data_IF_004973306184
#
_entry.id   IF_004973306184
#
_cell.length_a   1.000
_cell.length_b   1.000
_cell.length_c   1.000
_cell.angle_alpha   90.00
_cell.angle_beta   90.00
_cell.angle_gamma   90.00
#
_symmetry.space_group_name_H-M   'P 1'
#
loop_
_entity.id
_entity.type
_entity.pdbx_description
1 polymer ?
#
# COMPACT_ATOMS: atom_id res chain seq x y z
N UNK A 1 48.37 -20.64 -9.98
CA UNK A 1 47.03 -20.61 -10.09
C UNK A 1 47.07 -19.28 -8.93
N UNK A 2 46.91 -18.22 -8.68
CA UNK A 2 47.56 -17.44 -7.47
C UNK A 2 46.60 -17.38 -6.43
N UNK A 3 47.02 -18.44 -5.50
CA UNK A 3 45.17 -18.92 -4.21
C UNK A 3 45.38 -17.87 -3.40
N UNK A 4 45.84 -16.46 -3.27
CA UNK A 4 45.51 -15.40 -2.63
C UNK A 4 44.97 -14.48 -3.59
N UNK A 5 45.25 -14.29 -5.00
CA UNK A 5 44.33 -13.61 -5.77
C UNK A 5 42.96 -14.59 -6.12
N UNK A 6 42.50 -15.31 -6.02
CA UNK A 6 41.27 -16.13 -5.92
C UNK A 6 40.73 -15.99 -4.69
N UNK A 7 41.16 -16.20 -3.35
CA UNK A 7 40.69 -16.10 -2.11
C UNK A 7 40.06 -14.32 -2.18
N UNK A 8 40.69 -13.54 -2.61
CA UNK A 8 40.44 -12.00 -2.92
C UNK A 8 39.15 -12.21 -3.87
N UNK A 9 39.22 -12.14 -4.81
CA UNK A 9 38.58 -12.30 -5.62
C UNK A 9 36.75 -13.05 -4.63
N UNK A 10 36.76 -13.95 -4.02
CA UNK A 10 35.53 -14.59 -3.38
C UNK A 10 35.49 -13.65 -2.30
N UNK A 11 36.17 -13.21 -1.40
CA UNK A 11 36.47 -12.39 -0.31
C UNK A 11 35.36 -11.18 -0.92
N UNK A 12 35.76 -10.13 -1.78
CA UNK A 12 35.20 -8.82 -2.81
C UNK A 12 33.82 -9.46 -3.17
N UNK A 13 33.37 -10.70 -3.16
CA UNK A 13 31.76 -11.38 -4.07
C UNK A 13 30.93 -11.85 -3.08
N UNK A 14 31.45 -11.49 -1.72
CA UNK A 14 30.60 -11.89 -0.69
C UNK A 14 29.60 -10.70 -0.56
N UNK A 15 29.84 -10.18 -0.42
CA UNK A 15 28.76 -8.74 -0.35
C UNK A 15 28.85 -7.21 -1.97
N UNK A 16 28.00 -6.94 -2.64
CA UNK A 16 28.31 -6.85 -3.51
C UNK A 16 27.17 -5.52 -3.89
N UNK A 17 26.97 -4.47 -3.55
CA UNK A 17 26.50 -3.09 -4.57
C UNK A 17 26.29 -3.54 -6.21
N UNK A 18 25.07 -3.51 -6.64
CA UNK A 18 24.40 -3.61 -8.16
C UNK A 18 23.31 -3.26 -7.99
N UNK A 19 22.84 -2.92 -9.54
CA UNK A 19 21.76 -2.29 -9.96
C UNK A 19 20.78 -3.54 -10.88
N UNK A 20 19.76 -3.86 -10.66
CA UNK A 20 18.47 -4.73 -11.09
C UNK A 20 18.69 -4.29 -12.68
N UNK A 21 18.80 -5.00 -13.63
CA UNK A 21 19.05 -4.46 -15.14
C UNK A 21 18.06 -5.44 -15.46
N UNK A 22 17.62 -7.04 -15.20
CA UNK A 22 16.22 -7.07 -15.59
C UNK A 22 15.31 -7.71 -14.63
N UNK A 23 14.05 -8.27 -14.71
CA UNK A 23 12.99 -8.60 -13.55
C UNK A 23 12.12 -10.04 -14.38
N UNK A 24 12.59 -11.11 -13.86
CA UNK A 24 11.34 -11.94 -14.19
C UNK A 24 10.46 -12.66 -12.74
N UNK A 25 9.42 -11.75 -12.97
CA UNK A 25 8.93 -11.43 -11.78
C UNK A 25 7.59 -13.05 -11.89
N UNK A 26 7.46 -13.30 -13.00
CA UNK A 26 7.09 -15.22 -12.66
C UNK A 26 7.57 -16.24 -12.66
N UNK A 27 9.19 -16.02 -11.97
CA UNK A 27 9.67 -16.61 -11.60
C UNK A 27 10.37 -16.02 -10.03
N UNK A 28 9.80 -15.00 -9.69
CA UNK A 28 10.22 -14.63 -8.36
C UNK A 28 11.95 -14.32 -8.25
N UNK A 29 12.82 -14.02 -10.04
CA UNK A 29 14.14 -13.51 -10.03
C UNK A 29 14.99 -12.38 -10.56
N UNK A 30 15.51 -11.95 -10.26
CA UNK A 30 15.96 -10.74 -10.88
C UNK A 30 17.51 -10.92 -11.33
N UNK A 31 17.85 -10.60 -12.34
CA UNK A 31 19.38 -9.99 -12.65
C UNK A 31 20.17 -8.83 -12.38
N UNK A 32 21.18 -8.67 -11.94
CA UNK A 32 21.78 -7.48 -11.20
C UNK A 32 22.90 -7.45 -12.19
N UNK A 33 23.71 -6.06 -12.29
CA UNK A 33 24.48 -5.45 -12.88
C UNK A 33 25.41 -4.84 -11.75
N UNK A 34 26.51 -5.61 -11.27
CA UNK A 34 27.54 -5.32 -10.60
C UNK A 34 28.85 -5.03 -11.19
N UNK A 35 29.46 -4.15 -11.19
CA UNK A 35 30.12 -3.31 -11.96
C UNK A 35 30.40 -3.76 -13.56
N UNK A 36 31.42 -5.04 -13.69
CA UNK A 36 31.24 -5.34 -15.11
C UNK A 36 30.83 -6.56 -15.37
N UNK A 37 29.78 -7.19 -14.13
CA UNK A 37 29.69 -8.81 -14.07
C UNK A 37 27.85 -8.29 -13.91
N UNK A 38 27.30 -9.02 -14.86
CA UNK A 38 25.95 -8.90 -14.77
C UNK A 38 25.37 -10.55 -14.45
N UNK A 39 24.53 -10.39 -13.45
CA UNK A 39 24.55 -11.54 -12.27
C UNK A 39 23.32 -12.68 -13.59
N UNK A 40 23.44 -14.49 -13.37
CA UNK A 40 22.50 -14.85 -13.91
C UNK A 40 21.29 -14.43 -12.87
N UNK A 41 19.92 -15.21 -13.48
CA UNK A 41 18.57 -15.33 -12.80
C UNK A 41 18.41 -15.37 -11.12
N UNK A 42 18.84 -14.74 -10.46
CA UNK A 42 19.09 -14.95 -8.75
C UNK A 42 17.70 -14.51 -8.22
N UNK A 43 17.54 -15.24 -6.87
CA UNK A 43 16.05 -14.90 -6.16
C UNK A 43 16.48 -13.36 -5.39
N UNK A 44 14.98 -12.82 -4.99
CA UNK A 44 15.59 -11.91 -4.22
C UNK A 44 14.36 -12.17 -2.84
N UNK A 45 14.96 -11.22 -1.64
CA UNK A 45 14.45 -11.36 -0.38
C UNK A 45 13.01 -10.39 -0.37
N UNK A 46 11.90 -11.37 0.22
CA UNK A 46 10.45 -10.48 0.78
C UNK A 46 10.98 -10.92 1.99
N UNK A 47 9.55 -9.55 2.96
CA UNK A 47 9.83 -9.47 3.95
C UNK A 47 9.52 -10.52 4.49
N UNK A 48 8.25 -11.26 3.91
CA UNK A 48 7.59 -13.05 4.61
C UNK A 48 7.60 -13.81 3.24
N UNK A 49 8.43 -14.80 3.15
CA UNK A 49 7.94 -16.08 2.13
C UNK A 49 7.67 -17.44 3.09
N UNK A 50 6.99 -17.66 4.26
CA UNK A 50 6.61 -18.57 4.74
C UNK A 50 5.27 -19.26 4.72
N UNK A 51 4.11 -19.35 5.46
CA UNK A 51 2.76 -19.24 5.50
C UNK A 51 2.37 -17.87 5.25
N UNK A 52 2.82 -16.96 5.67
CA UNK A 52 2.33 -15.73 5.00
C UNK A 52 3.51 -15.12 4.25
N UNK A 53 3.17 -14.60 2.64
CA UNK A 53 3.43 -14.62 1.54
C UNK A 53 3.77 -13.01 1.60
N UNK A 54 4.28 -12.33 1.10
CA UNK A 54 4.30 -10.80 0.47
C UNK A 54 5.07 -10.69 -0.69
N UNK A 55 4.30 -10.04 -1.48
CA UNK A 55 4.94 -9.82 -3.08
C UNK A 55 5.32 -8.40 -3.23
N UNK A 56 6.47 -8.02 -3.60
CA UNK A 56 6.70 -6.86 -3.87
C UNK A 56 8.25 -7.13 -4.76
N UNK A 57 8.04 -6.93 -6.38
CA UNK A 57 9.06 -7.47 -7.02
C UNK A 57 9.96 -6.28 -7.21
N UNK A 58 10.92 -6.18 -7.19
CA UNK A 58 12.13 -5.45 -7.61
C UNK A 58 11.97 -4.18 -8.99
N UNK A 59 12.31 -3.43 -9.13
CA UNK A 59 12.26 -2.78 -10.44
C UNK A 59 13.67 -2.57 -11.11
N UNK A 60 13.38 -2.40 -12.38
CA UNK A 60 14.26 -2.32 -13.24
C UNK A 60 15.21 -1.29 -12.53
N UNK A 61 16.38 -0.90 -12.71
CA UNK A 61 17.21 0.27 -12.00
C UNK A 61 17.32 0.28 -10.33
N UNK A 62 16.87 -0.63 -9.87
CA UNK A 62 16.86 -0.22 -8.02
C UNK A 62 18.03 -0.74 -8.06
N UNK A 63 18.53 -0.22 -6.62
CA UNK A 63 19.79 -0.42 -6.43
C UNK A 63 19.79 -1.42 -5.22
N UNK A 64 20.50 -2.35 -5.37
CA UNK A 64 20.46 -3.87 -4.46
C UNK A 64 21.74 -4.33 -3.94
N UNK A 65 21.71 -4.81 -2.64
CA UNK A 65 22.67 -5.62 -2.05
C UNK A 65 22.52 -7.08 -2.91
N UNK A 66 23.78 -7.67 -3.11
CA UNK A 66 23.93 -8.59 -3.55
C UNK A 66 25.22 -9.78 -2.53
N UNK A 67 24.58 -10.98 -1.83
CA UNK A 67 24.70 -11.65 -0.87
C UNK A 67 25.36 -13.40 -1.48
N UNK A 68 26.83 -12.90 -1.35
CA UNK A 68 26.90 -13.99 -2.57
C UNK A 68 27.40 -15.61 -1.58
N UNK A 69 26.67 -16.14 -1.30
CA UNK A 69 27.35 -17.75 -0.42
C UNK A 69 28.71 -17.98 -0.88
N UNK A 70 29.87 -17.98 -0.09
CA UNK A 70 31.20 -18.35 -0.83
C UNK A 70 31.75 -17.29 -1.66
N UNK A 71 31.39 -16.56 -1.71
CA UNK A 71 31.74 -15.47 -3.22
C UNK A 71 31.42 -15.83 -4.86
N UNK A 72 30.64 -17.07 -4.64
CA UNK A 72 29.90 -17.52 -5.66
C UNK A 72 28.59 -16.53 -5.93
N UNK A 73 29.17 -15.67 -7.48
CA UNK A 73 27.51 -14.88 -7.48
C UNK A 73 26.53 -15.87 -8.45
N UNK A 74 26.79 -16.88 -8.60
CA UNK A 74 26.09 -17.76 -9.31
C UNK A 74 24.71 -17.90 -8.48
N UNK A 75 25.02 -18.03 -7.24
CA UNK A 75 24.56 -18.60 -5.71
C UNK A 75 23.93 -16.75 -5.11
N UNK A 76 24.61 -16.07 -5.92
CA UNK A 76 23.74 -14.73 -5.04
C UNK A 76 22.32 -14.61 -4.62
N UNK A 77 21.91 -14.00 -3.59
CA UNK A 77 20.52 -14.01 -2.98
C UNK A 77 20.65 -11.78 -2.89
N UNK A 78 19.51 -11.39 -3.49
CA UNK A 78 19.44 -9.94 -3.75
C UNK A 78 18.58 -9.42 -2.81
N UNK A 79 19.05 -8.17 -1.68
CA UNK A 79 18.43 -7.83 -0.71
C UNK A 79 17.91 -6.15 -1.31
N UNK A 80 16.85 -5.68 -1.62
CA UNK A 80 16.30 -4.65 -1.96
C UNK A 80 16.25 -3.52 -0.89
N UNK A 81 15.75 -2.27 -0.96
CA UNK A 81 15.76 -1.41 0.04
C UNK A 81 16.93 0.09 0.10
N UNK A 82 18.06 -0.28 -0.85
CA UNK A 82 18.90 1.10 -0.99
C UNK A 82 18.55 1.80 -1.45
N UNK A 83 18.04 3.28 -0.67
CA UNK A 83 17.76 4.20 -1.25
C UNK A 83 19.22 5.16 -2.18
N UNK A 84 18.37 5.56 -3.60
CA UNK A 84 19.23 6.00 -4.82
C UNK A 84 18.70 7.46 -4.40
N UNK A 85 18.54 8.45 -3.07
CA UNK A 85 17.58 9.87 -3.25
C UNK A 85 16.55 9.73 -3.81
N UNK A 86 16.18 8.89 -3.53
CA UNK A 86 14.37 9.11 -3.71
C UNK A 86 13.52 8.45 -2.47
N UNK A 87 13.91 8.58 -1.09
CA UNK A 87 13.82 8.53 0.03
C UNK A 87 11.70 9.40 0.00
N UNK A 88 10.67 8.64 0.10
CA UNK A 88 9.19 8.63 -0.11
C UNK A 88 8.70 10.26 0.91
N UNK A 89 9.78 10.40 2.02
CA UNK A 89 9.59 10.64 3.06
C UNK A 89 10.88 11.39 4.40
N UNK A 90 11.18 12.48 4.65
CA UNK A 90 12.00 12.80 5.25
C UNK A 90 11.64 12.80 7.04
N UNK A 91 10.28 12.37 7.38
CA UNK A 91 9.97 12.43 9.09
C UNK A 91 10.31 11.17 9.90
N UNK A 92 10.80 10.98 10.67
CA UNK A 92 11.35 9.84 11.48
C UNK A 92 9.63 9.55 11.94
N UNK A 93 8.82 9.88 11.88
CA UNK A 93 6.80 10.28 12.23
C UNK A 93 6.34 9.24 11.75
N UNK A 94 6.88 9.28 10.15
CA UNK A 94 5.95 8.49 9.12
C UNK A 94 6.30 7.12 8.68
N UNK A 95 5.49 6.12 8.65
CA UNK A 95 5.59 5.11 8.00
C UNK A 95 4.94 4.83 6.12
N UNK A 96 5.44 5.33 5.31
CA UNK A 96 5.18 5.74 4.27
C UNK A 96 5.74 4.39 3.10
N UNK A 97 4.46 4.32 2.05
CA UNK A 97 4.31 3.65 0.67
C UNK A 97 3.80 4.40 -0.43
N UNK A 98 4.76 4.03 -1.11
CA UNK A 98 4.10 5.12 -2.35
C UNK A 98 4.25 4.48 -3.79
N UNK A 99 3.30 4.26 -4.52
CA UNK A 99 3.53 4.06 -5.61
C UNK A 99 3.72 4.41 -7.03
N UNK A 100 3.89 3.55 -8.16
CA UNK A 100 4.06 4.01 -9.11
C UNK A 100 3.50 4.73 -10.15
N UNK A 101 2.08 4.65 -9.56
CA UNK A 101 0.69 5.38 -9.99
C UNK A 101 0.84 6.73 -9.35
N UNK A 102 1.07 6.66 -8.45
CA UNK A 102 0.68 7.57 -7.48
C UNK A 102 -0.64 7.76 -5.95
N UNK A 103 -0.83 6.32 -6.16
CA UNK A 103 -1.10 5.96 -5.03
C UNK A 103 -0.52 6.17 -3.94
N UNK A 104 -0.67 5.87 -2.37
CA UNK A 104 -0.02 5.92 -1.36
C UNK A 104 -0.66 5.82 0.16
N UNK A 105 0.35 5.13 0.74
CA UNK A 105 -0.94 5.04 2.32
C UNK A 105 0.49 5.55 3.25
N UNK A 106 0.25 6.43 4.47
CA UNK A 106 0.93 6.82 5.24
C UNK A 106 0.25 6.56 6.42
N UNK A 107 1.10 6.31 7.29
CA UNK A 107 0.76 6.62 9.06
C UNK A 107 1.56 7.23 9.98
N UNK A 108 1.31 8.61 10.41
CA UNK A 108 2.20 9.24 11.03
C UNK A 108 1.40 9.09 12.56
N UNK A 109 2.49 8.21 13.65
CA UNK A 109 2.49 8.07 14.89
C UNK A 109 2.48 9.04 15.87
N UNK A 110 2.27 10.53 15.44
CA UNK A 110 2.88 11.59 16.38
C UNK A 110 1.47 12.27 16.10
N UNK A 111 0.84 12.40 14.98
CA UNK A 111 -0.37 12.84 14.69
C UNK A 111 -1.51 12.12 14.96
N UNK A 112 -0.97 10.79 14.62
CA UNK A 112 -2.05 9.37 15.20
C UNK A 112 -2.95 9.30 13.94
N UNK A 113 -2.39 9.61 13.06
CA UNK A 113 -3.34 9.90 11.31
C UNK A 113 -2.92 8.55 10.64
N UNK A 114 -3.84 8.09 10.19
CA UNK A 114 -3.59 7.48 8.64
C UNK A 114 -4.64 8.00 7.35
N UNK A 115 -3.40 8.17 6.39
CA UNK A 115 -3.44 8.42 4.99
C UNK A 115 -3.60 7.80 3.72
N UNK A 116 -4.89 7.19 3.12
CA UNK A 116 -4.28 6.58 2.53
C UNK A 116 -5.21 6.76 0.73
N UNK A 117 -4.41 7.54 0.01
CA UNK A 117 -4.67 7.74 -0.90
C UNK A 117 -4.52 7.21 -2.40
N UNK A 118 -5.64 7.04 -3.67
CA UNK A 118 -5.86 6.01 -4.55
C UNK A 118 -6.31 7.00 -5.95
N UNK A 119 -5.42 6.77 -7.01
CA UNK A 119 -5.93 7.93 -8.16
C UNK A 119 -7.10 6.48 -8.62
N UNK A 120 -6.77 5.51 -8.65
CA UNK A 120 -8.11 4.66 -9.41
C UNK A 120 -8.54 4.07 -8.56
N UNK A 121 -9.25 2.65 -8.44
CA UNK A 121 -10.35 2.21 -7.69
C UNK A 121 -10.17 1.54 -6.58
N UNK A 122 -10.77 0.83 -5.54
CA UNK A 122 -10.66 0.68 -4.25
C UNK A 122 -11.76 0.00 -3.81
N UNK A 123 -11.57 -2.27 -3.99
CA UNK A 123 -12.92 -2.51 -3.34
C UNK A 123 -12.23 -3.50 -2.07
N UNK A 124 -13.09 -3.34 -1.04
CA UNK A 124 -12.80 -3.56 -0.03
C UNK A 124 -14.39 -5.22 0.41
N UNK A 125 -13.20 -6.40 -0.31
CA UNK A 125 -14.72 -7.38 -0.08
C UNK A 125 -14.50 -8.17 1.61
N UNK A 126 -15.66 -8.51 2.22
CA UNK A 126 -15.71 -8.95 3.74
C UNK A 126 -16.81 -10.12 3.20
N UNK A 127 -16.65 -11.20 3.93
CA UNK A 127 -17.99 -12.29 3.65
C UNK A 127 -18.48 -12.12 5.22
N UNK A 128 -17.37 -12.04 6.23
CA UNK A 128 -18.16 -12.21 7.06
C UNK A 128 -18.70 -10.86 7.59
N UNK A 129 -18.58 -10.25 8.78
CA UNK A 129 -19.18 -8.94 9.25
C UNK A 129 -17.74 -7.97 9.67
N UNK A 130 -18.74 -6.70 8.79
CA UNK A 130 -17.86 -5.45 8.50
C UNK A 130 -18.14 -4.39 10.14
N UNK A 131 -17.29 -4.13 10.96
CA UNK A 131 -17.96 -3.12 12.32
C UNK A 131 -17.10 -1.90 11.75
N UNK A 132 -17.50 -0.30 12.08
CA UNK A 132 -16.94 0.37 11.66
C UNK A 132 -17.44 1.69 12.67
N UNK A 133 -16.53 1.32 14.21
CA UNK A 133 -16.86 2.65 14.98
C UNK A 133 -16.32 3.92 15.01
N UNK A 134 -16.62 5.19 15.12
CA UNK A 134 -15.80 6.65 14.72
C UNK A 134 -16.52 7.07 15.79
N UNK A 135 -15.65 7.40 16.81
CA UNK A 135 -16.01 8.46 17.82
C UNK A 135 -16.08 10.13 17.78
N UNK A 136 -16.04 10.09 16.95
CA UNK A 136 -16.11 12.06 15.99
C UNK A 136 -17.08 11.63 14.45
N UNK A 137 -16.85 12.46 13.61
CA UNK A 137 -17.79 12.42 12.89
C UNK A 137 -17.36 11.56 11.69
N UNK A 138 -18.43 11.02 10.68
CA UNK A 138 -18.43 9.88 9.83
C UNK A 138 -18.65 10.66 8.57
N UNK A 139 -17.46 11.14 7.57
CA UNK A 139 -18.02 11.95 6.28
C UNK A 139 -17.86 11.16 4.95
N UNK A 140 -18.92 10.92 3.98
CA UNK A 140 -18.73 10.12 2.78
C UNK A 140 -19.09 11.15 2.14
N UNK A 141 -18.18 11.65 1.02
CA UNK A 141 -18.75 12.62 -0.08
C UNK A 141 -18.49 11.61 -1.46
N UNK A 142 -19.60 11.82 -2.00
CA UNK A 142 -20.08 10.52 -3.51
C UNK A 142 -20.35 11.61 -4.67
N UNK A 143 -19.43 11.54 -5.84
CA UNK A 143 -20.18 12.61 -6.84
C UNK A 143 -20.76 11.53 -7.68
N UNK A 144 -21.12 10.18 -7.47
CA UNK A 144 -22.17 9.62 -8.38
C UNK A 144 -23.12 9.07 -7.51
N UNK A 145 -23.15 7.67 -7.45
CA UNK A 145 -24.64 7.15 -6.27
C UNK A 145 -23.95 6.90 -5.43
N UNK A 146 -24.31 6.77 -4.07
CA UNK A 146 -23.98 6.39 -3.21
C UNK A 146 -24.96 4.35 -2.83
N UNK A 147 -24.78 3.38 -2.94
CA UNK A 147 -25.72 2.20 -2.38
C UNK A 147 -25.71 1.61 -1.44
N UNK A 148 -27.24 1.50 -1.09
CA UNK A 148 -26.96 0.81 0.11
C UNK A 148 -27.74 -0.46 0.07
N UNK A 149 -27.50 -1.87 0.40
CA UNK A 149 -28.43 -2.68 -0.40
C UNK A 149 -28.45 -3.51 1.01
N UNK A 150 -29.28 -3.53 1.60
CA UNK A 150 -29.54 -4.58 2.80
C UNK A 150 -30.98 -4.56 3.40
N UNK A 151 -31.57 -5.64 4.21
CA UNK A 151 -32.69 -6.06 4.46
C UNK A 151 -33.10 -4.75 5.26
N UNK A 152 -32.52 -4.50 6.25
CA UNK A 152 -32.55 -3.28 7.02
C UNK A 152 -31.47 -2.14 6.98
N UNK A 153 -31.93 -1.10 7.42
CA UNK A 153 -30.63 -0.07 7.44
C UNK A 153 -31.25 0.52 9.05
N UNK A 154 -30.86 1.01 9.75
CA UNK A 154 -31.32 1.64 10.59
C UNK A 154 -30.50 2.85 10.78
N UNK A 155 -31.48 4.17 10.47
CA UNK A 155 -30.89 5.43 10.79
C UNK A 155 -31.28 6.25 12.39
N UNK A 156 -30.00 6.86 12.99
CA UNK A 156 -30.88 7.47 14.00
C UNK A 156 -31.27 7.03 15.22
N UNK A 157 -30.96 5.39 15.63
CA UNK A 157 -31.71 4.76 16.21
C UNK A 157 -33.24 4.55 16.01
N UNK A 158 -33.42 4.78 14.65
CA UNK A 158 -34.87 4.27 14.76
C UNK A 158 -35.94 5.74 14.74
N UNK A 159 -35.47 6.70 15.11
CA UNK A 159 -36.11 8.25 15.07
C UNK A 159 -36.14 9.06 13.10
N UNK A 160 -36.85 9.84 13.50
CA UNK A 160 -37.01 10.35 11.89
C UNK A 160 -36.31 10.73 11.45
N UNK A 161 -35.91 10.68 10.22
CA UNK A 161 -35.11 10.82 9.16
C UNK A 161 -35.55 12.27 7.59
N UNK A 162 -36.58 12.45 7.66
CA UNK A 162 -36.97 13.96 6.96
C UNK A 162 -37.28 15.11 7.79
N UNK A 163 -36.41 16.24 7.05
CA UNK A 163 -36.62 17.33 7.41
C UNK A 163 -38.04 17.49 7.57
N UNK A 164 -38.55 18.23 8.37
CA UNK A 164 -40.09 18.88 8.43
C UNK A 164 -40.29 20.24 7.32
N UNK A 165 -39.16 20.74 6.44
CA UNK A 165 -38.97 21.47 5.84
C UNK A 165 -39.83 21.67 4.58
N UNK A 166 -40.23 20.22 3.75
CA UNK A 166 -41.17 20.31 2.96
C UNK A 166 -43.05 20.30 2.92
N UNK A 167 -43.03 21.58 2.73
CA UNK A 167 -44.52 22.13 2.68
C UNK A 167 -45.59 20.58 1.51
N UNK A 168 -46.46 20.14 3.10
CA UNK A 168 -47.34 19.18 2.45
C UNK A 168 -48.10 19.55 1.47
N UNK A 169 -48.11 18.84 0.16
CA UNK A 169 -49.15 19.62 -1.08
C UNK A 169 -50.87 19.45 -0.64
N UNK A 170 -50.89 18.16 0.33
CA UNK A 170 -52.02 18.71 0.76
C UNK A 170 -52.59 19.30 2.18
N UNK A 171 -51.72 19.87 3.00
CA UNK A 171 -52.21 20.68 3.97
C UNK A 171 -51.45 22.27 3.78
N UNK A 172 -50.72 22.25 2.94
CA UNK A 172 -49.67 23.70 2.74
C UNK A 172 -49.15 24.07 3.82
N UNK A 173 -48.93 23.23 4.92
CA UNK A 173 -48.42 23.41 6.03
C UNK A 173 -46.57 22.43 6.31
N UNK A 174 -45.69 23.17 6.94
CA UNK A 174 -44.79 21.78 7.12
C UNK A 174 -45.39 20.61 7.50
N UNK A 175 -44.95 19.39 7.25
CA UNK A 175 -45.16 18.00 7.70
C UNK A 175 -45.01 18.50 9.10
N UNK A 176 -46.03 17.82 10.01
CA UNK A 176 -45.49 17.95 11.42
C UNK A 176 -44.71 16.93 12.03
N UNK A 177 -44.43 16.03 11.29
CA UNK A 177 -43.55 14.59 11.61
C UNK A 177 -42.14 14.34 11.14
N UNK A 178 -41.02 15.40 11.20
CA UNK A 178 -39.60 15.33 11.12
C UNK A 178 -38.23 15.37 11.45
N UNK A 179 -37.55 14.45 11.22
CA UNK A 179 -36.38 14.50 11.50
C UNK A 179 -35.65 16.20 11.63
N UNK A 180 -35.28 16.01 12.57
CA UNK A 180 -34.55 17.67 13.15
C UNK A 180 -33.29 17.17 13.38
N UNK A 181 -32.62 16.18 12.44
CA UNK A 181 -31.17 16.04 12.34
C UNK A 181 -30.89 15.57 11.01
N UNK A 182 -31.59 15.13 10.01
CA UNK A 182 -31.54 14.76 8.54
C UNK A 182 -31.75 16.29 7.94
N UNK A 183 -30.41 16.89 7.32
CA UNK A 183 -31.05 17.76 6.66
C UNK A 183 -30.82 17.65 5.57
N UNK A 184 -31.63 17.90 4.47
CA UNK A 184 -31.20 17.59 2.62
C UNK A 184 -30.87 18.75 2.71
N UNK A 185 -29.89 19.23 1.89
CA UNK A 185 -29.07 20.76 1.91
C UNK A 185 -30.29 21.37 0.89
N UNK A 186 -29.56 22.87 0.73
CA UNK A 186 -30.24 23.84 -0.08
C UNK A 186 -30.46 23.72 -1.92
#
# INVERSE_FOLDING_TARGET
MNTLAEAFRLINNIVRIGQVAEVDASRARARVQAGDNLTGWQPWVSARTGTSLEWDPPTVGEQVVLLSPSGDLAQAIIVTGLYKQNAPSDSADEHKRVYPDGASITYDHVKKELVASFPGKVNINITGDATVNVGGNATTAVAGTCKVNALKIHHNNGNPVVTTGHICHFTGLPHGDGSSTVTAGK
#
